data_IF_995764691330
#
_entry.id   IF_995764691330
#
_cell.length_a   1.000
_cell.length_b   1.000
_cell.length_c   1.000
_cell.angle_alpha   90.00
_cell.angle_beta   90.00
_cell.angle_gamma   90.00
#
_symmetry.space_group_name_H-M   'P 1'
#
loop_
_entity.id
_entity.type
_entity.pdbx_description
1 polymer ?
#
# COMPACT_ATOMS: atom_id res chain seq x y z
N UNK A 1 -4.02 -44.24 5.42
CA UNK A 1 -3.20 -43.23 4.48
C UNK A 1 -2.17 -42.40 5.42
N UNK A 2 -0.58 -42.14 5.38
CA UNK A 2 0.34 -41.74 6.29
C UNK A 2 -0.04 -40.11 6.29
N UNK A 3 0.04 -39.35 7.57
CA UNK A 3 0.34 -38.31 7.20
C UNK A 3 1.21 -37.40 6.25
N UNK A 4 2.63 -38.21 6.36
CA UNK A 4 3.65 -37.62 4.96
C UNK A 4 2.74 -38.17 3.95
N UNK A 5 2.30 -39.04 3.34
CA UNK A 5 1.48 -39.52 1.88
C UNK A 5 0.99 -38.16 1.66
N UNK A 6 0.07 -37.67 2.53
CA UNK A 6 -0.54 -36.79 2.22
C UNK A 6 0.06 -35.25 1.76
N UNK A 7 0.80 -34.84 2.50
CA UNK A 7 1.93 -33.37 2.60
C UNK A 7 2.32 -33.55 0.81
N UNK A 8 3.02 -35.08 0.60
CA UNK A 8 3.33 -34.88 -0.73
C UNK A 8 2.61 -34.79 -1.68
N UNK A 9 1.25 -35.78 -1.83
CA UNK A 9 0.25 -35.70 -2.69
C UNK A 9 -0.22 -34.60 -2.86
N UNK A 10 -0.21 -33.57 -2.01
CA UNK A 10 -0.63 -31.90 -1.91
C UNK A 10 0.12 -30.87 -2.68
N UNK A 11 1.28 -31.31 -1.86
CA UNK A 11 2.72 -30.43 -2.81
C UNK A 11 2.91 -30.98 -4.46
N UNK A 12 2.61 -32.27 -4.72
CA UNK A 12 2.96 -32.11 -6.29
C UNK A 12 1.40 -32.39 -7.21
N UNK A 13 0.94 -32.23 -6.63
CA UNK A 13 -0.53 -31.94 -7.24
C UNK A 13 -1.09 -30.71 -7.44
N UNK A 14 -1.34 -30.11 -6.18
CA UNK A 14 -1.66 -29.10 -6.18
C UNK A 14 -0.98 -27.66 -5.96
N UNK A 15 -0.07 -27.72 -5.08
CA UNK A 15 0.91 -26.65 -4.47
C UNK A 15 1.89 -25.74 -5.62
N UNK A 16 2.90 -27.18 -6.29
CA UNK A 16 3.73 -26.62 -7.12
C UNK A 16 2.98 -25.58 -8.33
N UNK A 17 1.61 -25.78 -8.75
CA UNK A 17 0.85 -25.27 -9.38
C UNK A 17 0.25 -23.71 -9.32
N UNK A 18 -0.10 -24.04 -8.06
CA UNK A 18 -0.53 -23.12 -7.18
C UNK A 18 0.24 -22.00 -6.93
N UNK A 19 1.51 -22.01 -6.72
CA UNK A 19 2.62 -21.28 -6.24
C UNK A 19 3.12 -20.58 -7.38
N UNK A 20 3.51 -21.43 -8.52
CA UNK A 20 3.97 -21.06 -9.53
C UNK A 20 3.01 -19.81 -10.42
N UNK A 21 1.65 -20.21 -9.90
CA UNK A 21 0.70 -18.95 -10.68
C UNK A 21 0.86 -17.75 -9.69
N UNK A 22 0.95 -18.26 -8.57
CA UNK A 22 1.09 -16.88 -7.02
C UNK A 22 1.90 -16.10 -7.63
N UNK A 23 3.67 -16.65 -8.23
CA UNK A 23 4.58 -16.39 -7.97
C UNK A 23 5.02 -15.67 -9.73
N UNK A 24 3.73 -15.70 -10.62
CA UNK A 24 3.75 -15.00 -11.90
C UNK A 24 2.77 -14.06 -11.98
N UNK A 25 1.79 -13.69 -10.65
CA UNK A 25 0.86 -12.75 -10.13
C UNK A 25 1.60 -11.69 -9.62
N UNK A 26 2.82 -11.68 -8.48
CA UNK A 26 3.78 -11.12 -7.49
C UNK A 26 4.43 -10.96 -8.61
N UNK A 27 5.52 -11.02 -9.52
CA UNK A 27 6.60 -11.15 -10.46
C UNK A 27 6.13 -10.99 -12.07
N UNK A 28 5.20 -10.07 -12.31
CA UNK A 28 4.26 -9.76 -14.05
C UNK A 28 5.32 -9.62 -14.77
N UNK A 29 6.68 -9.49 -14.71
CA UNK A 29 8.08 -9.99 -15.00
C UNK A 29 7.98 -11.05 -16.00
N UNK A 30 7.47 -12.23 -15.37
CA UNK A 30 7.55 -13.49 -16.47
C UNK A 30 6.30 -13.52 -16.93
N UNK A 31 6.61 -13.36 -18.53
CA UNK A 31 5.57 -13.39 -18.89
C UNK A 31 5.10 -14.83 -19.54
N UNK A 32 4.24 -15.35 -18.61
CA UNK A 32 3.78 -16.66 -18.51
C UNK A 32 2.12 -16.37 -18.68
N UNK A 33 1.63 -16.97 -19.46
CA UNK A 33 -0.32 -16.77 -19.44
C UNK A 33 -0.72 -17.79 -18.61
N UNK A 34 -1.50 -16.50 -17.89
CA UNK A 34 -2.31 -17.34 -16.61
C UNK A 34 -3.55 -17.75 -17.38
N UNK A 35 -3.75 -19.03 -16.93
CA UNK A 35 -5.31 -19.67 -16.90
C UNK A 35 -5.94 -19.98 -15.92
N UNK A 36 -6.96 -19.05 -15.47
CA UNK A 36 -7.41 -18.75 -14.79
C UNK A 36 -8.36 -19.62 -14.31
N UNK A 37 -9.06 -20.49 -15.27
CA UNK A 37 -9.83 -21.33 -15.46
C UNK A 37 -9.57 -22.94 -14.34
N UNK A 38 -7.77 -23.04 -15.03
CA UNK A 38 -7.54 -24.47 -14.69
C UNK A 38 -7.23 -24.06 -12.84
N UNK A 39 -6.53 -22.88 -12.52
CA UNK A 39 -6.05 -22.52 -11.57
C UNK A 39 -7.25 -22.75 -10.41
N UNK A 40 -8.40 -21.57 -10.72
CA UNK A 40 -10.20 -21.80 -9.61
C UNK A 40 -10.38 -23.58 -9.50
N UNK A 41 -10.18 -24.68 -10.93
CA UNK A 41 -10.69 -25.93 -10.30
C UNK A 41 -9.41 -26.35 -9.48
N UNK A 42 -8.57 -26.17 -9.74
CA UNK A 42 -7.03 -26.73 -8.73
C UNK A 42 -7.32 -26.04 -7.43
N UNK A 43 -7.84 -25.10 -7.46
CA UNK A 43 -8.13 -24.97 -5.98
C UNK A 43 -9.24 -25.08 -5.21
N UNK A 44 -10.13 -25.12 -5.97
CA UNK A 44 -11.62 -26.06 -5.51
C UNK A 44 -11.57 -27.48 -5.40
N UNK A 45 -10.39 -28.32 -5.95
CA UNK A 45 -10.34 -29.30 -5.68
C UNK A 45 -9.47 -29.96 -4.14
N UNK A 46 -8.91 -28.85 -3.84
CA UNK A 46 -7.20 -28.99 -2.79
C UNK A 46 -8.51 -28.35 -1.63
N UNK A 47 -9.48 -27.75 -2.00
CA UNK A 47 -10.18 -27.36 -0.59
C UNK A 47 -11.20 -28.56 0.13
N UNK A 48 -11.76 -29.11 -1.21
CA UNK A 48 -12.46 -30.26 -1.38
C UNK A 48 -11.67 -31.51 -0.91
N UNK A 49 -10.44 -31.69 -1.02
CA UNK A 49 -9.93 -32.83 -0.24
C UNK A 49 -9.32 -32.34 1.28
N UNK A 50 -9.78 -31.25 1.72
CA UNK A 50 -9.28 -30.60 3.24
C UNK A 50 -8.15 -30.23 3.54
N UNK A 51 -7.28 -29.56 2.02
CA UNK A 51 -6.18 -28.92 2.13
C UNK A 51 -6.03 -27.21 2.17
N UNK A 52 -7.43 -26.84 2.73
CA UNK A 52 -7.45 -25.60 3.28
C UNK A 52 -6.42 -24.42 4.04
N UNK A 53 -6.73 -25.11 5.05
CA UNK A 53 -5.56 -24.54 5.98
C UNK A 53 -3.90 -24.46 5.53
N UNK A 54 -3.69 -25.86 4.84
CA UNK A 54 -2.14 -25.90 4.10
C UNK A 54 -1.87 -24.90 3.26
N UNK A 55 -3.42 -24.67 1.94
CA UNK A 55 -3.25 -23.64 0.83
C UNK A 55 -2.56 -22.03 1.62
N UNK A 56 -3.75 -22.06 2.73
CA UNK A 56 -3.93 -20.79 3.16
C UNK A 56 -2.09 -20.24 3.71
N UNK A 57 -1.54 -20.97 4.96
CA UNK A 57 -0.15 -21.03 5.19
C UNK A 57 1.01 -20.50 4.23
N UNK A 58 0.89 -21.44 3.36
CA UNK A 58 1.54 -21.53 1.84
C UNK A 58 1.80 -20.70 1.65
N UNK A 59 0.39 -20.05 1.10
CA UNK A 59 0.20 -18.41 0.29
C UNK A 59 0.60 -17.53 0.82
N UNK A 60 0.38 -17.64 2.58
CA UNK A 60 1.16 -16.79 3.56
C UNK A 60 2.46 -16.71 3.14
N UNK A 61 2.97 -17.77 3.59
CA UNK A 61 4.59 -18.24 3.56
C UNK A 61 5.16 -17.96 2.49
N UNK A 62 4.81 -18.03 0.82
CA UNK A 62 5.11 -17.48 -0.21
C UNK A 62 5.07 -15.88 -0.64
N UNK A 63 4.38 -15.31 -0.22
CA UNK A 63 4.38 -13.88 -0.19
C UNK A 63 5.11 -13.24 1.00
N UNK A 64 5.29 -13.40 1.85
CA UNK A 64 6.37 -13.16 2.98
C UNK A 64 7.69 -13.49 2.31
N UNK A 65 7.80 -14.64 1.80
CA UNK A 65 9.23 -14.74 1.36
C UNK A 65 9.42 -14.03 -0.07
N UNK A 66 8.50 -13.15 -0.75
CA UNK A 66 8.51 -12.56 -1.46
C UNK A 66 8.46 -11.27 -1.46
N UNK A 67 8.39 -10.75 0.10
CA UNK A 67 8.42 -9.57 0.27
C UNK A 67 9.62 -9.20 0.88
N UNK A 68 9.73 -10.19 1.66
CA UNK A 68 11.70 -10.14 1.94
C UNK A 68 12.52 -10.14 0.99
N UNK A 69 12.64 -10.69 -0.35
CA UNK A 69 12.88 -10.78 -1.26
C UNK A 69 12.91 -8.87 -1.89
N UNK A 70 11.58 -8.68 -1.98
CA UNK A 70 11.57 -7.09 -2.40
C UNK A 70 12.42 -6.11 -1.52
N UNK A 71 12.00 -6.79 0.03
CA UNK A 71 13.16 -5.61 0.85
C UNK A 71 13.89 -5.88 0.55
N UNK A 72 14.93 -6.75 1.00
CA UNK A 72 16.45 -6.58 0.27
C UNK A 72 16.56 -6.27 -0.97
N UNK A 73 16.51 -6.43 -1.81
CA UNK A 73 16.35 -5.61 -3.11
C UNK A 73 15.94 -4.06 -3.21
N UNK A 74 15.41 -3.80 -2.57
CA UNK A 74 14.81 -2.10 -2.60
C UNK A 74 16.05 -1.58 -1.39
N UNK A 75 16.37 -2.42 -0.30
CA UNK A 75 17.75 -1.89 0.89
C UNK A 75 18.97 -1.61 -0.62
N UNK A 76 19.37 -2.85 -1.16
CA UNK A 76 20.40 -2.80 -2.16
C UNK A 76 20.34 -2.11 -2.68
N UNK A 77 19.39 -1.26 -3.66
CA UNK A 77 19.41 -0.46 -4.54
C UNK A 77 19.38 1.22 -4.29
N UNK A 78 18.91 1.49 -2.38
CA UNK A 78 18.90 2.74 -1.88
C UNK A 78 20.30 2.42 -0.87
N UNK A 79 20.86 1.85 -0.59
CA UNK A 79 22.35 1.94 -0.22
C UNK A 79 23.48 2.25 -0.96
N UNK A 80 23.12 2.42 -1.98
CA UNK A 80 24.17 3.12 -3.33
C UNK A 80 24.00 4.31 -3.08
N UNK A 81 22.94 5.04 -2.70
CA UNK A 81 22.57 6.68 -2.61
C UNK A 81 22.54 7.39 -1.48
N UNK A 82 23.16 8.09 -1.67
CA UNK A 82 23.53 9.61 -0.66
C UNK A 82 22.87 10.51 -0.40
N UNK A 83 22.04 11.36 0.86
CA UNK A 83 21.62 12.53 0.98
C UNK A 83 19.90 12.01 0.81
N UNK A 84 19.60 13.18 0.02
CA UNK A 84 18.28 13.64 -0.20
C UNK A 84 17.43 12.49 -1.54
N UNK A 85 18.13 11.92 -2.27
CA UNK A 85 18.86 11.41 -3.12
C UNK A 85 17.57 10.09 -2.97
N UNK A 86 18.35 9.59 -1.57
CA UNK A 86 17.95 8.26 -1.23
C UNK A 86 16.62 8.15 -0.51
N UNK A 87 16.23 9.10 0.10
CA UNK A 87 14.89 9.11 0.59
C UNK A 87 13.91 9.39 -0.63
N UNK A 88 14.18 10.25 -1.37
CA UNK A 88 12.99 10.08 -3.00
C UNK A 88 12.91 8.81 -3.32
N UNK A 89 14.52 7.79 -3.68
CA UNK A 89 14.31 6.52 -4.44
C UNK A 89 13.67 5.65 -3.33
N UNK A 90 13.75 5.62 -2.10
CA UNK A 90 13.02 4.86 -0.94
C UNK A 90 11.62 5.25 -1.37
N UNK A 91 10.93 6.21 -1.21
CA UNK A 91 9.51 6.86 -1.55
C UNK A 91 8.94 6.23 -3.18
N UNK A 92 9.51 6.24 -3.98
CA UNK A 92 9.78 5.97 -5.35
C UNK A 92 9.14 4.37 -5.37
N UNK A 93 10.56 4.18 -5.07
CA UNK A 93 10.56 2.31 -4.84
C UNK A 93 9.33 1.92 -4.13
N UNK A 94 9.01 2.08 -2.59
CA UNK A 94 7.37 1.94 -1.84
C UNK A 94 6.19 2.42 -2.68
N UNK A 95 6.22 3.55 -3.26
CA UNK A 95 5.17 3.44 -3.91
C UNK A 95 4.47 2.40 -4.80
N UNK A 96 5.71 2.24 -5.77
CA UNK A 96 5.83 1.49 -6.70
C UNK A 96 5.74 -0.49 -6.08
N UNK A 97 6.16 -0.60 -5.36
CA UNK A 97 5.80 -1.79 -4.67
C UNK A 97 4.62 -1.76 -4.03
N UNK A 98 4.06 -0.60 -3.38
CA UNK A 98 2.75 -1.11 -2.75
C UNK A 98 1.79 -1.21 -3.84
N UNK A 99 1.39 -0.27 -4.75
CA UNK A 99 1.01 -0.19 -6.21
C UNK A 99 0.67 -1.86 -6.63
N UNK A 100 1.72 -1.63 -6.87
CA UNK A 100 2.03 -3.57 -7.44
C UNK A 100 1.16 -4.57 -6.66
N UNK A 101 1.51 -4.25 -5.41
CA UNK A 101 1.16 -5.61 -4.48
C UNK A 101 -0.22 -5.65 -3.83
N UNK A 102 -0.52 -4.00 -4.07
CA UNK A 102 -2.20 -4.21 -3.84
C UNK A 102 -3.04 -5.08 -4.79
N UNK A 103 -2.53 -4.63 -6.29
CA UNK A 103 -2.89 -5.34 -7.29
C UNK A 103 -2.91 -7.18 -7.48
N UNK A 104 -1.93 -6.65 -6.75
CA UNK A 104 -1.26 -8.44 -6.69
C UNK A 104 -1.80 -9.38 -5.58
N UNK A 105 -2.29 -8.64 -4.45
CA UNK A 105 -3.37 -8.93 -3.68
C UNK A 105 -4.84 -9.69 -4.03
N UNK A 106 -5.21 -8.35 -4.89
CA UNK A 106 -6.78 -8.87 -5.06
C UNK A 106 -6.88 -10.07 -6.28
N UNK A 107 -6.05 -9.90 -6.62
CA UNK A 107 -5.50 -11.32 -7.65
C UNK A 107 -5.78 -12.46 -7.07
N UNK A 108 -4.72 -12.58 -5.95
CA UNK A 108 -4.68 -13.50 -5.47
C UNK A 108 -6.25 -13.88 -4.59
N UNK A 109 -6.47 -13.01 -3.90
CA UNK A 109 -7.66 -13.07 -3.16
C UNK A 109 -8.61 -13.80 -3.78
N UNK A 110 -9.13 -12.74 -5.29
CA UNK A 110 -10.07 -13.36 -6.62
C UNK A 110 -9.68 -14.81 -6.51
N UNK A 111 -8.38 -15.35 -7.11
CA UNK A 111 -8.04 -16.52 -7.47
C UNK A 111 -8.92 -17.75 -5.90
N UNK A 112 -8.12 -17.30 -4.79
CA UNK A 112 -8.90 -17.73 -3.58
C UNK A 112 -10.62 -17.36 -3.50
N UNK A 113 -11.24 -17.26 -4.08
CA UNK A 113 -12.69 -16.28 -3.87
C UNK A 113 -13.24 -17.84 -3.37
N UNK A 114 -12.85 -18.85 -3.97
CA UNK A 114 -13.98 -20.56 -3.18
C UNK A 114 -13.41 -20.82 -2.19
N UNK A 115 -12.19 -20.92 -1.64
CA UNK A 115 -11.99 -20.88 -0.04
C UNK A 115 -12.86 -20.36 0.64
N UNK A 116 -13.15 -18.86 0.20
CA UNK A 116 -13.93 -18.33 1.12
C UNK A 116 -15.15 -18.19 1.09
N UNK A 117 -15.81 -18.75 -0.33
CA UNK A 117 -17.18 -18.84 -0.38
C UNK A 117 -18.09 -20.15 0.26
N UNK A 118 -16.93 -21.52 0.12
CA UNK A 118 -17.31 -22.62 0.46
C UNK A 118 -17.47 -22.73 2.70
N UNK A 119 -16.83 -21.75 2.95
CA UNK A 119 -16.37 -21.91 4.21
C UNK A 119 -17.05 -20.69 4.91
N UNK A 120 -17.67 -21.00 6.03
CA UNK A 120 -19.22 -20.46 6.70
C UNK A 120 -18.52 -19.17 6.89
N UNK A 121 -19.09 -17.99 7.34
CA UNK A 121 -18.93 -16.13 7.17
C UNK A 121 -18.14 -16.05 8.87
N UNK A 122 -18.09 -17.13 9.53
CA UNK A 122 -17.57 -17.34 10.93
C UNK A 122 -15.67 -17.62 11.50
N UNK A 123 -15.74 -18.32 10.32
CA UNK A 123 -14.46 -19.11 10.39
C UNK A 123 -13.05 -18.40 10.36
N UNK A 124 -11.55 -18.30 11.08
CA UNK A 124 -10.87 -18.14 11.08
C UNK A 124 -9.60 -18.61 10.01
N UNK A 125 -10.70 -19.34 9.12
CA UNK A 125 -9.51 -19.75 7.71
C UNK A 125 -9.49 -19.01 6.57
N UNK A 126 -10.71 -18.13 6.25
CA UNK A 126 -10.60 -17.12 5.43
C UNK A 126 -9.58 -16.55 5.02
N UNK A 127 -8.92 -16.70 3.80
CA UNK A 127 -7.17 -16.02 3.55
C UNK A 127 -7.78 -14.51 3.48
N UNK A 128 -7.70 -13.56 3.91
CA UNK A 128 -8.02 -12.20 4.71
C UNK A 128 -7.13 -11.40 3.88
N UNK A 129 -7.46 -10.51 2.89
CA UNK A 129 -6.43 -9.75 2.29
C UNK A 129 -5.97 -8.58 3.34
N UNK A 130 -6.87 -8.56 4.52
CA UNK A 130 -5.91 -7.56 5.55
C UNK A 130 -4.77 -8.22 5.57
N UNK A 131 -4.53 -9.70 6.34
CA UNK A 131 -3.48 -10.08 6.67
C UNK A 131 -2.23 -10.21 5.69
N UNK A 132 -2.85 -10.06 4.14
CA UNK A 132 -1.71 -9.98 3.22
C UNK A 132 -1.00 -8.73 3.70
N UNK A 133 -1.86 -7.94 3.78
CA UNK A 133 -1.53 -6.80 3.79
C UNK A 133 -0.99 -6.21 4.65
N UNK A 134 -1.18 -6.52 6.02
CA UNK A 134 -0.29 -6.52 7.04
C UNK A 134 0.82 -6.82 7.47
N UNK A 135 1.21 -8.15 6.56
CA UNK A 135 2.51 -8.65 5.94
C UNK A 135 3.23 -7.50 5.24
N UNK A 136 2.62 -6.83 4.14
CA UNK A 136 3.41 -6.66 3.65
C UNK A 136 4.01 -4.44 4.79
N UNK A 137 2.89 -4.19 4.95
CA UNK A 137 3.14 -3.49 6.51
C UNK A 137 4.41 -3.25 7.21
N UNK A 138 4.28 -4.42 8.10
CA UNK A 138 5.11 -5.00 8.92
C UNK A 138 6.60 -5.33 8.27
N UNK A 139 6.62 -5.64 7.11
CA UNK A 139 8.20 -6.33 6.26
C UNK A 139 8.46 -5.45 5.33
N UNK A 140 7.99 -4.05 4.93
CA UNK A 140 8.70 -3.33 3.84
C UNK A 140 8.00 -1.78 4.28
N UNK A 141 7.03 -1.74 5.03
CA UNK A 141 7.03 0.06 5.18
C UNK A 141 7.36 0.22 6.35
N UNK A 142 7.26 -0.03 7.60
CA UNK A 142 7.87 0.03 8.77
C UNK A 142 8.66 0.67 9.06
N UNK A 143 9.95 0.51 8.35
CA UNK A 143 11.35 0.64 9.08
C UNK A 143 11.29 1.94 8.09
N UNK A 144 10.66 1.93 7.12
CA UNK A 144 11.08 3.16 6.13
C UNK A 144 9.99 4.40 6.17
N UNK A 145 8.82 4.53 7.36
CA UNK A 145 7.66 4.80 6.74
C UNK A 145 8.36 6.34 7.58
N UNK A 146 9.06 6.28 8.65
CA UNK A 146 9.31 7.52 10.01
C UNK A 146 10.83 8.19 8.89
N UNK A 147 10.98 8.20 8.25
CA UNK A 147 11.89 8.48 7.51
C UNK A 147 10.94 9.13 6.42
N UNK A 148 10.49 8.45 5.75
CA UNK A 148 9.80 9.41 4.23
C UNK A 148 9.11 10.38 5.09
N UNK A 149 8.30 10.31 6.28
CA UNK A 149 7.45 11.35 7.09
C UNK A 149 8.10 12.35 7.35
N UNK A 150 9.30 12.37 7.87
CA UNK A 150 10.63 13.23 8.16
C UNK A 150 10.76 13.78 7.13
N UNK A 151 11.38 13.35 5.86
CA UNK A 151 11.60 14.13 5.14
C UNK A 151 10.43 15.05 4.30
N UNK A 152 9.32 14.60 4.67
CA UNK A 152 7.89 15.59 3.72
C UNK A 152 7.86 16.60 4.53
N UNK A 153 7.76 16.65 5.64
CA UNK A 153 8.03 17.95 6.46
C UNK A 153 9.02 18.53 6.79
N UNK A 154 10.27 18.36 6.67
CA UNK A 154 10.95 19.05 6.44
C UNK A 154 11.64 19.56 5.41
N UNK A 155 11.08 18.87 4.22
CA UNK A 155 11.42 19.29 2.79
C UNK A 155 10.58 20.39 2.08
N UNK A 156 11.52 21.21 1.22
CA UNK A 156 10.64 21.91 0.49
C UNK A 156 8.86 21.70 -0.42
N UNK A 157 7.97 22.38 -0.39
CA UNK A 157 6.86 21.99 -0.80
C UNK A 157 6.97 21.76 -2.81
N UNK A 158 6.72 20.61 -2.80
CA UNK A 158 6.68 19.92 -4.29
C UNK A 158 8.50 19.59 -4.67
N UNK A 159 8.82 19.13 -3.45
CA UNK A 159 9.95 18.25 -3.73
C UNK A 159 9.76 16.97 -4.28
N UNK A 160 8.12 16.43 -3.96
CA UNK A 160 7.77 14.71 -4.53
C UNK A 160 6.84 15.42 -5.17
N UNK A 161 6.23 15.03 -6.36
CA UNK A 161 4.73 15.01 -6.79
C UNK A 161 4.04 14.95 -6.35
N UNK A 162 2.65 16.06 -5.48
CA UNK A 162 1.86 16.21 -4.53
C UNK A 162 0.48 15.18 -5.37
N UNK A 163 0.33 14.80 -6.44
CA UNK A 163 -0.19 13.50 -6.85
C UNK A 163 0.06 11.90 -6.50
N UNK A 164 1.71 11.86 -6.50
CA UNK A 164 2.25 10.91 -6.29
C UNK A 164 2.20 10.41 -4.76
N UNK A 165 2.72 11.66 -3.78
CA UNK A 165 2.41 11.51 -2.52
C UNK A 165 0.69 11.11 -2.02
N UNK A 166 -0.36 11.89 -2.82
CA UNK A 166 -1.97 11.49 -2.21
C UNK A 166 -2.05 10.27 -2.59
N UNK A 167 -1.73 9.70 -3.73
CA UNK A 167 -2.34 8.14 -4.09
C UNK A 167 -1.09 7.15 -2.77
N UNK A 168 -0.13 7.66 -2.98
CA UNK A 168 1.19 6.67 -1.57
C UNK A 168 0.04 6.77 -0.35
N UNK A 169 -0.36 7.77 0.45
CA UNK A 169 -0.79 8.34 1.66
C UNK A 169 -2.07 6.92 1.29
N UNK A 170 -3.78 7.54 0.33
CA UNK A 170 -4.42 6.45 -0.12
C UNK A 170 -4.01 4.97 0.15
N UNK A 171 -3.04 4.94 -0.07
CA UNK A 171 -2.98 3.00 -0.74
C UNK A 171 -2.42 3.21 0.49
N UNK A 172 -1.27 3.60 1.14
CA UNK A 172 -0.78 2.95 2.74
C UNK A 172 -1.85 2.82 3.47
N UNK A 173 -3.27 3.82 3.69
CA UNK A 173 -4.07 3.61 4.59
C UNK A 173 -5.26 3.12 3.99
N UNK A 174 -5.48 1.94 2.88
CA UNK A 174 -5.84 1.16 2.46
C UNK A 174 -4.95 -0.05 3.17
N UNK A 175 -3.87 -0.37 2.80
CA UNK A 175 -3.34 -1.43 3.19
C UNK A 175 -3.16 -1.76 4.61
N UNK A 176 -2.98 -0.60 5.26
CA UNK A 176 -3.06 -0.88 7.10
C UNK A 176 -4.19 -0.53 7.63
N UNK A 177 -5.25 -0.53 6.83
CA UNK A 177 -6.93 -0.14 7.48
C UNK A 177 -6.65 0.50 8.51
N UNK A 178 -6.04 2.11 7.69
CA UNK A 178 -5.75 3.21 8.96
C UNK A 178 -5.10 3.29 10.68
N UNK A 179 -4.38 2.18 9.78
CA UNK A 179 -3.27 1.94 11.54
C UNK A 179 -2.40 3.33 11.41
N UNK A 180 -1.96 3.83 10.00
CA UNK A 180 -0.69 4.79 9.83
C UNK A 180 -1.36 6.46 10.43
N UNK A 181 -2.37 5.78 10.08
CA UNK A 181 -3.09 7.95 9.84
C UNK A 181 -3.56 7.44 11.32
N UNK A 182 -3.75 7.07 12.24
CA UNK A 182 -3.69 7.34 13.93
C UNK A 182 -1.75 7.53 14.11
N UNK A 183 -0.90 7.20 13.62
CA UNK A 183 0.41 7.58 14.13
C UNK A 183 1.02 8.52 13.41
N UNK A 184 0.37 9.07 12.41
CA UNK A 184 0.82 10.10 11.50
C UNK A 184 -0.32 11.19 11.15
N UNK A 185 -1.15 11.58 12.45
CA UNK A 185 -2.92 12.07 11.58
C UNK A 185 -2.63 13.56 11.07
N UNK A 186 -1.26 14.39 11.62
CA UNK A 186 -1.11 15.36 10.72
C UNK A 186 -0.74 15.49 9.24
N UNK A 187 -0.04 14.66 9.07
CA UNK A 187 0.28 14.44 7.88
C UNK A 187 -0.58 13.66 6.80
N UNK A 188 -1.35 12.82 7.13
CA UNK A 188 -1.97 11.69 6.69
C UNK A 188 -3.45 12.84 6.38
N UNK A 189 -3.80 13.36 7.32
CA UNK A 189 -4.98 14.67 6.65
C UNK A 189 -4.96 15.35 5.93
N UNK A 190 -3.28 15.93 5.50
CA UNK A 190 -3.45 16.72 4.13
C UNK A 190 -3.80 16.15 3.00
N UNK A 191 -3.83 14.56 3.33
CA UNK A 191 -3.34 14.12 1.49
C UNK A 191 -4.92 12.88 1.93
N UNK A 192 -5.71 12.67 2.85
CA UNK A 192 -7.09 11.96 2.55
C UNK A 192 -7.81 12.90 3.53
N UNK A 193 -9.37 12.92 3.25
CA UNK A 193 -10.57 13.41 4.21
C UNK A 193 -10.62 12.36 4.84
N UNK A 194 -11.41 13.13 6.24
CA UNK A 194 -11.97 12.11 7.28
C UNK A 194 -10.79 11.74 8.08
N UNK A 195 -9.74 12.02 7.99
CA UNK A 195 -8.74 11.24 9.48
C UNK A 195 -8.43 12.09 10.58
N UNK A 196 -8.62 13.27 10.03
CA UNK A 196 -8.89 13.86 11.68
C UNK A 196 -10.29 13.88 11.98
N UNK A 197 -10.99 13.62 13.46
CA UNK A 197 -12.24 14.29 14.30
C UNK A 197 -12.61 15.15 13.52
N UNK A 198 -14.23 15.44 13.49
CA UNK A 198 -15.10 16.24 12.73
C UNK A 198 -14.12 17.21 13.51
N UNK A 199 -14.56 19.15 12.95
CA UNK A 199 -14.17 19.65 14.15
C UNK A 199 -15.20 20.27 14.75
N UNK A 200 -14.71 20.50 16.26
CA UNK A 200 -16.10 20.75 17.26
C UNK A 200 -16.12 22.64 16.69
N UNK A 201 -17.44 23.02 16.80
CA UNK A 201 -17.20 24.30 17.34
C UNK A 201 -16.53 25.08 18.22
N UNK A 202 -15.90 24.44 19.80
CA UNK A 202 -15.04 24.83 20.37
C UNK A 202 -13.72 25.30 19.93
N UNK A 203 -13.33 24.48 18.29
CA UNK A 203 -12.13 24.79 18.08
C UNK A 203 -11.88 25.72 16.80
N UNK A 204 -13.17 26.30 16.77
CA UNK A 204 -13.04 27.39 15.45
C UNK A 204 -12.60 28.53 16.00
N UNK A 205 -12.37 29.36 17.40
CA UNK A 205 -11.72 30.50 17.64
C UNK A 205 -9.94 29.88 17.62
N UNK A 206 -9.68 28.91 17.92
CA UNK A 206 -8.06 28.01 17.70
C UNK A 206 -7.99 27.99 16.24
N UNK A 207 -8.61 27.88 15.58
CA UNK A 207 -8.51 27.86 14.08
C UNK A 207 -8.55 29.07 13.35
N UNK A 208 -9.22 30.52 14.08
CA UNK A 208 -9.28 31.73 13.39
C UNK A 208 -7.93 32.18 13.81
N UNK A 209 -7.44 31.32 14.65
CA UNK A 209 -6.09 32.45 15.51
C UNK A 209 -4.99 31.90 14.74
N UNK A 210 -5.05 30.80 14.23
CA UNK A 210 -3.97 29.93 13.24
C UNK A 210 -3.60 30.84 12.34
N UNK A 211 -5.22 30.60 11.31
CA UNK A 211 -5.51 31.22 10.02
C UNK A 211 -5.01 32.84 10.10
N UNK A 212 -4.92 33.30 11.49
CA UNK A 212 -4.42 35.08 11.61
C UNK A 212 -3.21 35.21 11.43
N UNK A 213 -2.55 34.06 12.40
CA UNK A 213 -1.21 34.20 12.11
C UNK A 213 -0.37 33.44 11.04
N UNK A 214 -0.77 32.72 10.37
CA UNK A 214 -0.46 32.42 9.01
C UNK A 214 -0.33 33.80 7.79
N UNK A 215 -2.18 34.44 7.89
CA UNK A 215 -1.81 35.52 7.27
C UNK A 215 -0.64 36.56 7.43
N UNK A 216 -0.53 36.82 8.94
CA UNK A 216 0.76 37.85 9.14
C UNK A 216 1.73 37.68 8.86
N UNK A 217 1.90 36.51 8.83
CA UNK A 217 3.07 35.73 8.32
C UNK A 217 3.64 36.07 6.68
N UNK A 218 2.57 35.54 6.06
CA UNK A 218 2.47 35.62 4.53
C UNK A 218 2.43 37.32 4.00
N UNK A 219 2.02 38.58 4.88
CA UNK A 219 2.43 39.51 4.75
C UNK A 219 3.80 39.96 5.30
N UNK A 220 3.88 39.44 6.15
CA UNK A 220 5.64 39.92 6.55
C UNK A 220 6.56 39.71 5.74
N UNK A 221 6.14 38.14 5.11
CA UNK A 221 7.08 37.47 4.41
C UNK A 221 7.07 37.68 2.29
N UNK A 222 6.24 38.35 2.31
CA UNK A 222 5.46 38.54 0.81
C UNK A 222 6.20 39.64 0.50
N UNK A 223 7.02 39.76 -0.48
CA UNK A 223 7.43 41.25 -0.93
C UNK A 223 5.98 41.85 -1.30
N UNK A 224 5.64 43.05 -1.46
CA UNK A 224 4.68 43.99 -1.91
C UNK A 224 5.02 43.17 -3.50
N UNK A 225 4.29 42.45 -3.83
CA UNK A 225 3.55 42.93 -5.37
C UNK A 225 3.16 43.68 -5.61
N UNK A 226 3.74 44.98 -6.13
CA UNK A 226 3.26 46.11 -6.45
C UNK A 226 2.07 46.02 -7.21
N UNK A 227 0.89 46.48 -7.33
CA UNK A 227 -0.73 46.24 -7.91
C UNK A 227 -0.15 45.99 -9.55
N UNK A 228 -0.56 44.58 -9.60
CA UNK A 228 -0.98 44.09 -10.79
C UNK A 228 -1.92 45.03 -11.78
N UNK A 229 -1.15 46.05 -12.82
CA UNK A 229 -2.01 46.86 -12.86
C UNK A 229 -3.05 45.73 -13.91
N UNK A 230 -4.35 45.74 -13.65
CA UNK A 230 -4.59 45.10 -14.36
C UNK A 230 -5.28 45.10 -16.15
N UNK A 231 -4.72 43.99 -16.77
CA UNK A 231 -4.84 43.90 -18.15
C UNK A 231 -6.11 44.24 -18.21
N UNK A 232 -6.50 45.27 -18.12
CA UNK A 232 -8.43 45.66 -19.18
C UNK A 232 -8.14 44.72 -19.90
N UNK A 233 -9.30 43.95 -20.66
CA UNK A 233 -9.67 43.23 -21.58
C UNK A 233 -10.08 44.69 -22.35
N UNK A 234 -9.34 44.99 -24.12
CA UNK A 234 -10.08 45.47 -24.55
C UNK A 234 -11.42 45.13 -25.02
N UNK A 235 -12.32 46.66 -24.73
CA UNK A 235 -13.89 46.40 -24.95
C UNK A 235 -13.44 46.10 -27.15
N UNK A 236 -13.70 45.02 -27.44
CA UNK A 236 -14.12 45.04 -28.84
C UNK A 236 -15.42 45.91 -29.14
N UNK A 237 -15.58 46.65 -30.05
CA UNK A 237 -16.88 47.45 -30.78
C UNK A 237 -17.48 46.72 -31.76
#
# INVERSE_FOLDING_TARGET
MNSEDNIVHYKEQFWNNISSVIMNILMPSNKKRIYFEQVYSLVYKCVCEGFSENLRMDILNLCMSYLYSINNELDKKISVLDGPQKVIATFEGLNHCLEAYLISTEKICSICSYMNKLQREDSKENLPQTALLDCFCRVVCDHRLQNIVSFIENSPPFTLDPTELRWFFQRLNLASSGQYAKVYPKIFSRYISNVLPKMREQELEAYIEEVKRLQAFWRANMEPRGPQQGLKRPAED
#
